data_IF_236702748806
#
_entry.id   IF_236702748806
#
_cell.length_a   1.000
_cell.length_b   1.000
_cell.length_c   1.000
_cell.angle_alpha   90.00
_cell.angle_beta   90.00
_cell.angle_gamma   90.00
#
_symmetry.space_group_name_H-M   'P 1'
#
loop_
_entity.id
_entity.type
_entity.pdbx_description
1 polymer ?
#
# COMPACT_ATOMS: atom_id res chain seq x y z
N UNK A 1 57.33 -27.39 8.16
CA UNK A 1 57.53 -28.32 9.24
C UNK A 1 58.10 -27.66 10.60
N UNK A 2 57.79 -27.17 11.38
CA UNK A 2 58.17 -26.26 12.48
C UNK A 2 57.61 -25.33 12.93
N UNK A 3 56.24 -24.47 13.03
CA UNK A 3 55.63 -24.96 14.69
C UNK A 3 56.57 -23.58 15.61
N UNK A 4 55.62 -23.14 15.81
CA UNK A 4 55.85 -22.09 17.58
C UNK A 4 55.08 -21.42 17.35
N UNK A 5 53.13 -21.34 18.06
CA UNK A 5 53.17 -21.72 19.70
C UNK A 5 52.66 -19.92 20.24
N UNK A 6 51.82 -19.33 20.62
CA UNK A 6 51.12 -19.03 21.32
C UNK A 6 49.49 -18.35 21.12
N UNK A 7 48.76 -18.79 21.78
CA UNK A 7 48.13 -19.02 23.29
C UNK A 7 46.77 -18.34 23.57
N UNK A 8 45.68 -18.51 23.40
CA UNK A 8 44.81 -18.33 23.80
C UNK A 8 43.91 -19.41 24.40
N UNK A 9 43.60 -19.94 25.80
CA UNK A 9 42.64 -20.36 26.70
C UNK A 9 41.16 -19.76 26.97
N UNK A 10 40.47 -19.64 26.58
CA UNK A 10 39.27 -19.25 27.12
C UNK A 10 38.66 -20.83 27.56
N UNK A 11 37.89 -20.43 29.09
CA UNK A 11 37.84 -21.51 29.67
C UNK A 11 35.91 -21.68 30.03
N UNK A 12 35.02 -23.19 30.47
CA UNK A 12 34.70 -22.82 31.36
C UNK A 12 33.07 -22.20 30.73
N UNK A 13 32.10 -23.18 30.27
CA UNK A 13 31.72 -24.09 30.83
C UNK A 13 30.10 -23.67 31.87
N UNK A 14 29.13 -23.42 30.91
CA UNK A 14 27.99 -23.35 31.78
C UNK A 14 26.72 -25.00 31.45
N UNK A 15 26.52 -25.81 31.87
CA UNK A 15 26.08 -26.74 31.88
C UNK A 15 24.55 -25.82 32.40
N UNK A 16 23.55 -25.94 31.35
CA UNK A 16 21.97 -26.17 32.06
C UNK A 16 21.57 -27.51 32.38
N UNK A 17 20.87 -27.12 33.77
CA UNK A 17 20.54 -28.69 34.05
C UNK A 17 18.75 -28.34 32.89
N UNK A 18 18.50 -29.29 32.70
CA UNK A 18 17.25 -29.82 31.91
C UNK A 18 16.56 -30.50 32.88
N UNK A 19 15.67 -30.17 33.60
CA UNK A 19 14.68 -30.58 34.41
C UNK A 19 13.22 -30.24 33.96
N UNK A 20 12.53 -31.59 33.44
CA UNK A 20 11.31 -31.76 33.72
C UNK A 20 10.19 -30.77 33.06
N UNK A 21 10.14 -30.30 32.20
CA UNK A 21 8.76 -29.84 32.16
C UNK A 21 8.11 -30.86 30.59
N UNK A 22 8.72 -32.12 30.90
CA UNK A 22 7.87 -32.89 29.70
C UNK A 22 6.43 -33.53 30.67
N UNK A 23 5.37 -33.23 30.45
CA UNK A 23 4.24 -33.37 30.44
C UNK A 23 2.91 -32.90 30.31
N UNK A 24 3.06 -31.34 30.36
CA UNK A 24 1.60 -30.87 30.20
C UNK A 24 1.83 -30.00 28.64
N UNK A 25 2.55 -30.51 27.57
CA UNK A 25 2.21 -29.77 26.23
C UNK A 25 1.47 -30.85 25.61
N UNK A 26 0.47 -31.63 25.93
CA UNK A 26 -0.36 -32.75 24.99
C UNK A 26 -1.65 -32.29 25.00
N UNK A 27 -2.19 -31.06 25.45
CA UNK A 27 -3.88 -30.78 25.32
C UNK A 27 -3.95 -29.57 24.97
N UNK A 28 -3.40 -28.99 24.04
CA UNK A 28 -3.39 -27.56 23.44
C UNK A 28 -3.50 -27.54 21.90
N UNK A 29 -4.35 -29.01 21.13
CA UNK A 29 -4.00 -29.07 19.91
C UNK A 29 -4.96 -28.05 19.69
N UNK A 30 -4.45 -26.65 19.18
CA UNK A 30 -5.48 -25.58 19.11
C UNK A 30 -6.74 -25.60 17.90
N UNK A 31 -7.82 -25.95 17.76
CA UNK A 31 -8.96 -26.74 16.97
C UNK A 31 -9.09 -25.86 16.08
N UNK A 32 -8.31 -26.54 14.58
CA UNK A 32 -8.22 -25.40 13.48
C UNK A 32 -9.97 -24.68 13.44
N UNK A 33 -9.76 -23.40 13.49
CA UNK A 33 -10.78 -22.67 13.55
C UNK A 33 -11.90 -22.98 12.26
N UNK A 34 -13.20 -23.79 12.62
CA UNK A 34 -14.43 -24.22 11.91
C UNK A 34 -13.99 -23.12 10.33
N UNK A 35 -14.00 -22.24 10.47
CA UNK A 35 -13.76 -21.10 8.80
C UNK A 35 -12.96 -21.24 8.62
N UNK A 36 -11.59 -21.53 8.74
CA UNK A 36 -10.81 -22.18 7.88
C UNK A 36 -10.95 -23.44 7.26
N UNK A 37 -11.01 -24.37 7.61
CA UNK A 37 -11.31 -25.90 7.47
C UNK A 37 -12.84 -25.62 6.04
N UNK A 38 -13.88 -24.61 6.65
CA UNK A 38 -14.93 -24.63 5.43
C UNK A 38 -14.83 -23.56 4.22
N UNK A 39 -13.64 -22.50 4.35
CA UNK A 39 -13.05 -21.35 3.15
C UNK A 39 -14.10 -20.71 2.91
N UNK A 40 -15.12 -20.18 4.01
CA UNK A 40 -16.03 -18.92 4.50
C UNK A 40 -15.55 -17.78 4.03
N UNK A 41 -15.98 -17.15 3.33
CA UNK A 41 -15.72 -16.01 2.61
C UNK A 41 -15.27 -14.66 3.96
N UNK A 42 -14.45 -13.51 3.91
CA UNK A 42 -14.72 -12.55 4.69
C UNK A 42 -15.45 -11.21 4.90
N UNK A 43 -16.13 -11.22 3.23
CA UNK A 43 -16.82 -9.87 2.71
C UNK A 43 -18.21 -10.24 2.80
N UNK A 44 -18.76 -9.33 2.92
CA UNK A 44 -20.54 -9.23 2.89
C UNK A 44 -20.92 -10.20 1.59
N UNK A 45 -20.30 -9.60 0.60
CA UNK A 45 -21.34 -10.23 -0.71
C UNK A 45 -20.95 -11.91 -0.41
N UNK A 46 -19.60 -11.98 -0.24
CA UNK A 46 -19.43 -13.97 -0.40
C UNK A 46 -20.62 -14.47 0.80
N UNK A 47 -20.54 -14.07 1.92
CA UNK A 47 -21.94 -14.44 2.56
C UNK A 47 -23.22 -14.46 1.66
N UNK A 48 -23.35 -13.72 1.27
CA UNK A 48 -24.85 -13.50 0.88
C UNK A 48 -24.96 -14.03 -0.88
N UNK A 49 -23.32 -14.54 -1.21
CA UNK A 49 -23.59 -15.45 -2.67
C UNK A 49 -23.10 -16.92 -2.13
N UNK A 50 -22.99 -17.27 -0.77
CA UNK A 50 -22.79 -18.85 -0.33
C UNK A 50 -24.24 -18.95 0.33
N UNK A 51 -24.90 -18.29 0.87
CA UNK A 51 -26.33 -18.48 1.51
C UNK A 51 -26.83 -18.52 0.24
N UNK A 52 -27.04 -17.87 -1.40
CA UNK A 52 -27.75 -18.36 -2.23
C UNK A 52 -27.21 -19.79 -3.07
N UNK A 53 -25.88 -20.46 -2.87
CA UNK A 53 -25.55 -21.71 -2.92
C UNK A 53 -26.63 -22.20 -2.22
N UNK A 54 -26.34 -22.64 -1.04
CA UNK A 54 -26.94 -22.95 -0.04
C UNK A 54 -28.48 -23.11 -0.31
N UNK A 55 -29.18 -21.94 -0.55
CA UNK A 55 -30.38 -22.06 -1.14
C UNK A 55 -30.75 -23.00 -2.23
N UNK A 56 -29.52 -22.71 -3.34
CA UNK A 56 -29.86 -23.41 -4.76
C UNK A 56 -30.09 -25.62 -4.05
N UNK A 57 -28.72 -25.84 -3.63
CA UNK A 57 -29.15 -27.05 -3.24
C UNK A 57 -30.30 -27.63 -2.19
N UNK A 58 -30.21 -26.59 -1.14
CA UNK A 58 -31.98 -27.00 -0.45
C UNK A 58 -33.30 -27.28 -1.69
N UNK A 59 -33.22 -25.79 -2.74
CA UNK A 59 -34.11 -26.24 -3.89
C UNK A 59 -34.21 -27.44 -4.46
N UNK A 60 -32.66 -27.95 -5.04
CA UNK A 60 -32.10 -29.08 -5.86
C UNK A 60 -32.60 -30.26 -4.85
N UNK A 61 -32.60 -30.59 -3.36
CA UNK A 61 -32.70 -31.70 -2.81
C UNK A 61 -34.44 -31.62 -2.96
N UNK A 62 -34.82 -30.60 -2.32
CA UNK A 62 -36.47 -30.96 -2.65
C UNK A 62 -36.92 -30.95 -4.03
N UNK A 63 -37.16 -30.94 -4.85
CA UNK A 63 -37.39 -31.21 -6.12
C UNK A 63 -36.88 -32.81 -6.76
N UNK A 64 -35.95 -33.17 -6.11
CA UNK A 64 -35.45 -34.16 -6.11
C UNK A 64 -36.48 -35.71 -5.71
N UNK A 65 -36.30 -35.10 -4.54
CA UNK A 65 -37.27 -35.69 -3.60
C UNK A 65 -38.77 -35.96 -3.57
N UNK A 66 -39.50 -35.28 -4.63
CA UNK A 66 -40.49 -35.24 -5.65
C UNK A 66 -40.24 -35.52 -6.66
N UNK A 67 -39.45 -36.19 -6.96
CA UNK A 67 -39.19 -36.69 -7.99
C UNK A 67 -39.01 -36.23 -9.74
N UNK A 68 -38.80 -34.65 -9.40
CA UNK A 68 -38.62 -33.54 -10.32
C UNK A 68 -37.37 -33.79 -10.95
N UNK A 69 -36.85 -34.17 -11.69
CA UNK A 69 -35.38 -34.12 -12.72
C UNK A 69 -34.78 -32.97 -11.84
N UNK A 70 -35.50 -31.75 -12.39
CA UNK A 70 -34.67 -30.14 -12.46
C UNK A 70 -34.08 -30.19 -11.20
N UNK A 71 -34.58 -31.14 -10.22
CA UNK A 71 -33.70 -30.40 -9.21
C UNK A 71 -32.21 -30.92 -9.01
N UNK A 72 -31.69 -31.24 -10.37
CA UNK A 72 -30.22 -31.98 -10.44
C UNK A 72 -29.70 -30.26 -11.18
N UNK A 73 -29.90 -29.88 -12.10
CA UNK A 73 -29.59 -28.47 -12.50
C UNK A 73 -29.27 -27.17 -10.97
N UNK A 74 -30.23 -27.51 -10.21
CA UNK A 74 -29.70 -26.68 -8.67
C UNK A 74 -28.92 -27.60 -8.50
N UNK A 75 -28.85 -28.33 -7.88
CA UNK A 75 -27.46 -29.21 -6.74
C UNK A 75 -26.48 -28.42 -8.23
N UNK A 76 -26.16 -28.80 -8.91
CA UNK A 76 -25.04 -28.84 -9.98
C UNK A 76 -24.63 -26.75 -9.39
N UNK A 77 -25.53 -26.02 -10.17
CA UNK A 77 -25.38 -24.34 -9.95
C UNK A 77 -25.09 -24.00 -8.22
N UNK A 78 -25.59 -24.28 -7.40
CA UNK A 78 -25.58 -24.60 -5.99
C UNK A 78 -23.66 -25.09 -5.45
N UNK A 79 -23.44 -26.26 -6.10
CA UNK A 79 -22.04 -26.65 -6.09
C UNK A 79 -21.05 -25.45 -6.64
N UNK A 80 -21.11 -25.43 -7.83
CA UNK A 80 -20.59 -24.48 -8.53
C UNK A 80 -20.34 -22.90 -7.90
N UNK A 81 -21.53 -22.54 -7.67
CA UNK A 81 -21.75 -21.40 -7.68
C UNK A 81 -20.42 -21.22 -6.06
N UNK A 82 -20.82 -22.22 -5.11
CA UNK A 82 -19.85 -22.38 -3.94
C UNK A 82 -17.93 -22.28 -4.32
N UNK A 83 -18.29 -23.19 -5.59
CA UNK A 83 -16.42 -23.22 -5.75
C UNK A 83 -16.19 -22.30 -6.33
N UNK A 84 -16.89 -21.38 -6.93
CA UNK A 84 -16.26 -20.54 -7.68
C UNK A 84 -16.98 -18.57 -7.48
N UNK A 85 -17.17 -19.15 -5.81
CA UNK A 85 -17.41 -17.55 -4.76
C UNK A 85 -16.06 -16.56 -4.69
N UNK A 86 -15.09 -16.66 -5.42
CA UNK A 86 -13.79 -15.80 -5.69
C UNK A 86 -13.76 -15.40 -6.81
N UNK A 87 -14.33 -16.08 -7.84
CA UNK A 87 -14.63 -15.89 -9.38
C UNK A 87 -15.35 -14.63 -10.08
N UNK A 88 -15.57 -13.56 -9.78
CA UNK A 88 -16.49 -12.42 -10.29
C UNK A 88 -17.34 -12.66 -11.56
N UNK A 89 -16.56 -12.94 -12.32
CA UNK A 89 -17.38 -13.57 -13.79
C UNK A 89 -18.08 -14.51 -14.07
N UNK A 90 -17.69 -15.59 -13.41
CA UNK A 90 -18.45 -17.04 -13.04
C UNK A 90 -19.96 -17.06 -12.43
N UNK A 91 -19.38 -16.17 -11.29
CA UNK A 91 -20.91 -16.21 -10.08
C UNK A 91 -21.72 -15.39 -10.72
N UNK A 92 -21.15 -14.42 -11.94
CA UNK A 92 -22.23 -13.26 -12.62
C UNK A 92 -22.87 -14.13 -13.46
N UNK A 93 -22.32 -14.45 -14.76
CA UNK A 93 -22.76 -15.75 -15.47
C UNK A 93 -23.79 -16.89 -14.98
N UNK A 94 -22.83 -17.34 -13.98
CA UNK A 94 -24.12 -18.39 -13.43
C UNK A 94 -25.19 -17.66 -12.64
N UNK A 95 -25.26 -17.09 -12.09
CA UNK A 95 -26.90 -16.31 -11.38
C UNK A 95 -27.90 -15.74 -12.33
N UNK A 96 -27.23 -15.28 -13.39
CA UNK A 96 -27.75 -14.38 -14.78
C UNK A 96 -28.99 -15.63 -15.00
N UNK A 97 -27.74 -16.96 -15.60
CA UNK A 97 -28.37 -18.22 -16.04
C UNK A 97 -29.52 -18.86 -15.30
N UNK A 98 -29.83 -18.88 -13.88
CA UNK A 98 -30.73 -19.09 -13.00
C UNK A 98 -31.50 -18.65 -13.65
N UNK A 99 -31.59 -17.11 -13.58
CA UNK A 99 -32.66 -15.90 -13.41
C UNK A 99 -33.37 -16.45 -14.98
N UNK A 100 -32.46 -16.28 -15.60
CA UNK A 100 -33.32 -16.56 -17.31
C UNK A 100 -33.41 -17.69 -17.52
N UNK A 101 -33.28 -19.21 -16.94
CA UNK A 101 -34.34 -20.29 -17.45
C UNK A 101 -35.08 -20.38 -16.29
N UNK A 102 -35.61 -19.97 -15.07
CA UNK A 102 -36.61 -19.39 -14.20
C UNK A 102 -37.76 -18.53 -14.81
N UNK A 103 -37.71 -17.65 -15.80
CA UNK A 103 -37.59 -16.54 -16.27
C UNK A 103 -38.77 -17.82 -17.92
N UNK A 104 -37.60 -18.51 -18.31
CA UNK A 104 -38.48 -19.16 -19.62
C UNK A 104 -39.62 -20.22 -19.07
N UNK A 105 -39.06 -20.24 -17.73
CA UNK A 105 -40.47 -21.56 -17.20
C UNK A 105 -41.52 -20.70 -16.79
N UNK A 106 -41.28 -19.98 -16.40
CA UNK A 106 -42.50 -18.92 -15.56
C UNK A 106 -43.54 -18.69 -17.24
N UNK A 107 -42.82 -18.17 -18.22
CA UNK A 107 -43.81 -17.70 -19.98
C UNK A 107 -44.45 -18.74 -20.23
N UNK A 108 -43.89 -20.27 -19.60
CA UNK A 108 -44.43 -21.49 -19.81
C UNK A 108 -45.39 -21.68 -19.45
N UNK A 109 -45.80 -21.24 -18.39
CA UNK A 109 -47.83 -20.99 -17.16
C UNK A 109 -46.93 -21.71 -16.19
N UNK A 110 -45.85 -21.06 -15.42
CA UNK A 110 -45.08 -21.41 -13.86
C UNK A 110 -45.69 -21.08 -12.73
N UNK A 111 -45.81 -21.41 -11.92
CA UNK A 111 -46.30 -21.30 -11.00
C UNK A 111 -45.19 -20.01 -10.09
N UNK A 112 -45.91 -19.36 -8.83
CA UNK A 112 -45.57 -18.63 -8.72
C UNK A 112 -44.40 -18.67 -8.21
N UNK A 113 -43.74 -19.69 -7.53
CA UNK A 113 -42.55 -20.31 -7.06
C UNK A 113 -41.59 -19.57 -8.09
N UNK A 114 -42.08 -19.85 -9.19
CA UNK A 114 -41.26 -20.04 -10.32
C UNK A 114 -40.84 -18.22 -10.19
N UNK A 115 -41.26 -17.25 -10.03
CA UNK A 115 -41.02 -16.07 -10.30
C UNK A 115 -40.33 -15.35 -8.80
N UNK A 116 -40.15 -16.28 -7.42
CA UNK A 116 -39.59 -15.84 -6.88
C UNK A 116 -37.69 -16.86 -6.94
N UNK A 117 -37.95 -17.21 -8.00
CA UNK A 117 -36.63 -17.73 -8.43
C UNK A 117 -35.93 -16.93 -9.38
N UNK A 118 -36.72 -16.10 -10.05
CA UNK A 118 -36.50 -15.06 -11.14
C UNK A 118 -35.61 -13.79 -10.39
N UNK A 119 -36.78 -13.53 -9.08
CA UNK A 119 -36.28 -12.56 -8.47
C UNK A 119 -34.87 -12.78 -7.30
N UNK A 120 -35.17 -13.92 -7.24
CA UNK A 120 -33.85 -14.28 -6.14
C UNK A 120 -32.36 -14.40 -6.88
N UNK A 121 -32.13 -14.97 -8.67
CA UNK A 121 -31.14 -15.18 -9.24
C UNK A 121 -30.78 -14.18 -9.80
N UNK A 122 -31.67 -13.09 -10.21
CA UNK A 122 -31.81 -11.48 -10.53
C UNK A 122 -30.61 -11.01 -9.54
N UNK A 123 -31.45 -10.74 -8.19
CA UNK A 123 -30.84 -10.38 -7.38
C UNK A 123 -29.48 -10.96 -6.47
N UNK A 124 -28.90 -12.20 -6.39
CA UNK A 124 -27.95 -12.53 -6.59
C UNK A 124 -26.83 -12.44 -7.81
N UNK A 125 -27.02 -12.07 -8.73
CA UNK A 125 -26.44 -11.32 -10.62
C UNK A 125 -26.16 -10.40 -10.03
N UNK A 126 -27.19 -9.61 -9.14
CA UNK A 126 -26.61 -7.93 -9.15
C UNK A 126 -25.71 -7.56 -8.00
N UNK A 127 -25.33 -8.91 -6.87
CA UNK A 127 -24.68 -8.76 -5.90
C UNK A 127 -23.50 -9.17 -6.56
N UNK A 128 -23.48 -9.99 -7.33
CA UNK A 128 -21.85 -10.84 -8.01
C UNK A 128 -21.74 -9.33 -8.72
N UNK A 129 -21.95 -8.74 -9.72
CA UNK A 129 -21.79 -7.39 -10.25
C UNK A 129 -21.79 -6.57 -9.63
N UNK A 130 -22.08 -6.15 -8.01
CA UNK A 130 -21.86 -5.31 -7.35
C UNK A 130 -20.09 -4.79 -7.43
N UNK A 131 -19.73 -3.76 -7.68
CA UNK A 131 -17.96 -3.81 -7.39
C UNK A 131 -18.08 -4.17 -5.81
N UNK A 132 -17.51 -5.39 -5.59
CA UNK A 132 -17.23 -5.44 -3.82
C UNK A 132 -16.79 -4.25 -3.33
N UNK A 133 -17.57 -3.89 -2.22
CA UNK A 133 -17.21 -2.31 -1.51
C UNK A 133 -15.89 -2.56 -0.73
N UNK A 134 -14.99 -2.03 -1.84
CA UNK A 134 -13.78 -1.90 -1.38
C UNK A 134 -13.94 -1.15 -0.64
N UNK A 135 -13.94 -1.41 0.52
CA UNK A 135 -13.98 -0.06 2.14
C UNK A 135 -13.42 0.85 1.53
N UNK A 136 -13.31 2.13 1.02
CA UNK A 136 -12.90 3.47 0.31
C UNK A 136 -13.99 4.28 -0.23
N UNK A 137 -15.05 3.49 -0.52
CA UNK A 137 -16.05 4.05 -1.11
C UNK A 137 -17.44 4.85 0.01
N UNK A 138 -17.72 4.29 1.15
CA UNK A 138 -18.88 4.53 1.85
C UNK A 138 -18.62 5.42 3.64
N UNK A 139 -17.61 6.52 2.54
CA UNK A 139 -17.43 8.46 3.40
C UNK A 139 -17.85 8.85 2.38
N UNK A 140 -18.62 8.82 1.59
CA UNK A 140 -19.29 9.90 0.46
C UNK A 140 -20.80 9.97 0.19
N UNK A 141 -21.81 9.92 0.78
CA UNK A 141 -22.94 10.42 0.15
C UNK A 141 -23.31 11.08 1.65
N UNK A 142 -23.33 12.03 1.91
CA UNK A 142 -23.65 13.05 2.63
C UNK A 142 -24.72 13.59 1.92
N UNK A 143 -25.66 13.64 1.70
CA UNK A 143 -26.87 14.35 0.65
C UNK A 143 -26.23 15.96 0.13
N UNK A 144 -26.30 15.77 -0.76
CA UNK A 144 -25.83 17.19 -1.61
C UNK A 144 -26.12 18.75 -1.16
N UNK A 145 -24.99 19.20 -0.22
CA UNK A 145 -26.21 20.58 0.32
C UNK A 145 -26.02 21.39 -0.57
N UNK A 146 -26.93 21.65 -0.89
CA UNK A 146 -27.28 23.21 -1.84
C UNK A 146 -27.52 24.62 -1.19
N UNK A 147 -25.84 24.69 -1.15
CA UNK A 147 -25.61 25.76 -0.44
C UNK A 147 -23.63 26.26 -0.94
N UNK A 148 -24.30 27.06 -1.75
CA UNK A 148 -22.76 27.93 -2.73
C UNK A 148 -21.81 28.17 -1.52
N UNK A 149 -22.80 28.84 -0.74
CA UNK A 149 -21.83 29.09 0.92
C UNK A 149 -21.23 27.85 1.41
N UNK A 150 -21.48 26.49 1.88
CA UNK A 150 -20.79 25.74 2.07
C UNK A 150 -19.49 25.19 1.23
N UNK A 151 -19.83 25.44 0.24
CA UNK A 151 -18.73 25.06 -0.65
C UNK A 151 -17.21 26.11 -0.85
N UNK A 152 -18.17 27.26 -0.67
CA UNK A 152 -17.30 28.42 -0.41
C UNK A 152 -16.43 28.26 1.46
N UNK A 153 -17.46 27.87 1.71
CA UNK A 153 -16.69 27.80 3.27
C UNK A 153 -15.60 26.56 3.72
N UNK A 154 -16.04 25.31 3.20
CA UNK A 154 -14.92 24.85 2.54
C UNK A 154 -13.68 24.60 1.78
N UNK A 155 -13.90 25.72 0.66
CA UNK A 155 -13.05 26.28 -0.12
C UNK A 155 -11.84 27.21 0.50
N UNK A 156 -12.70 27.95 1.78
CA UNK A 156 -11.54 29.01 2.72
C UNK A 156 -11.26 27.96 3.34
N UNK A 157 -11.58 26.97 3.97
CA UNK A 157 -11.36 26.33 4.94
C UNK A 157 -10.00 25.18 4.26
N UNK A 158 -10.15 24.75 3.14
CA UNK A 158 -9.32 24.42 1.84
C UNK A 158 -7.53 25.01 1.51
N UNK A 159 -8.55 26.68 1.59
CA UNK A 159 -7.39 27.74 1.40
C UNK A 159 -6.66 27.91 3.07
N UNK A 160 -7.12 27.52 3.99
CA UNK A 160 -6.28 27.18 5.53
C UNK A 160 -5.20 26.05 5.52
N UNK A 161 -5.11 25.52 4.03
CA UNK A 161 -3.69 24.62 4.07
C UNK A 161 -2.83 25.64 4.48
N UNK A 162 -1.82 24.84 5.17
CA UNK A 162 -0.67 25.66 6.18
C UNK A 162 -0.11 26.66 4.34
N UNK A 163 -0.31 28.02 4.60
CA UNK A 163 0.36 28.76 3.24
C UNK A 163 1.72 28.31 3.23
N UNK A 164 1.90 28.64 1.68
CA UNK A 164 2.76 28.08 1.07
C UNK A 164 4.45 28.56 1.37
N UNK A 165 4.25 29.96 1.80
CA UNK A 165 4.68 30.47 2.58
C UNK A 165 5.56 30.55 3.56
N UNK A 166 4.70 29.31 4.53
CA UNK A 166 5.49 28.50 5.81
C UNK A 166 6.61 27.42 5.49
N UNK A 167 6.87 26.99 4.34
CA UNK A 167 7.46 26.33 3.88
C UNK A 167 8.60 26.85 3.37
N UNK A 168 9.43 27.40 4.30
CA UNK A 168 10.98 27.32 4.45
C UNK A 168 11.18 26.66 4.88
N UNK A 169 12.92 26.39 4.74
CA UNK A 169 13.42 25.47 5.29
C UNK A 169 13.54 25.45 6.95
N UNK A 170 12.66 25.18 7.68
CA UNK A 170 12.51 25.45 9.18
C UNK A 170 14.20 24.54 9.51
N UNK A 171 15.25 25.54 9.29
CA UNK A 171 16.56 25.91 10.01
C UNK A 171 16.41 26.52 11.40
N UNK A 172 15.06 26.65 11.52
CA UNK A 172 14.85 26.90 12.97
C UNK A 172 14.86 25.59 13.95
N UNK A 173 16.06 25.40 14.11
CA UNK A 173 16.93 25.02 15.27
C UNK A 173 16.13 23.98 16.17
N UNK A 174 16.15 22.83 16.40
CA UNK A 174 16.46 22.01 17.12
C UNK A 174 15.65 21.27 17.89
N UNK A 175 14.40 21.54 17.88
CA UNK A 175 13.05 20.89 18.26
C UNK A 175 12.34 20.55 17.55
N UNK A 176 12.58 18.81 18.04
CA UNK A 176 11.47 18.02 16.78
C UNK A 176 12.20 16.98 15.91
N UNK A 177 11.59 16.12 15.45
CA UNK A 177 12.02 14.93 14.46
C UNK A 177 11.90 14.92 13.25
N UNK A 178 12.70 14.68 12.54
CA UNK A 178 13.31 14.92 10.86
C UNK A 178 13.35 13.31 10.62
N UNK A 179 12.86 13.18 9.43
CA UNK A 179 12.94 11.96 8.92
C UNK A 179 13.37 12.12 7.48
N UNK A 180 14.38 11.75 7.37
CA UNK A 180 15.06 11.25 5.54
C UNK A 180 14.80 10.50 4.91
N UNK A 181 14.10 10.61 4.14
CA UNK A 181 13.75 8.68 3.42
C UNK A 181 13.94 8.25 2.14
N UNK A 182 14.29 9.55 1.24
CA UNK A 182 14.68 9.40 0.02
C UNK A 182 15.89 9.57 -0.15
N UNK A 183 16.46 8.88 -0.61
CA UNK A 183 18.23 8.29 -0.21
C UNK A 183 18.08 7.32 0.53
N UNK A 184 19.29 7.37 1.43
CA UNK A 184 19.20 6.65 2.94
C UNK A 184 18.61 6.98 3.78
N UNK A 185 18.11 6.16 4.44
CA UNK A 185 17.15 6.57 6.01
C UNK A 185 18.50 6.90 6.66
N UNK A 186 17.42 8.21 7.56
CA UNK A 186 18.09 8.98 8.49
C UNK A 186 17.01 9.73 9.09
N UNK A 187 17.23 9.58 11.02
CA UNK A 187 16.11 10.11 11.48
C UNK A 187 17.14 10.72 12.30
N UNK A 188 16.27 12.20 12.27
CA UNK A 188 17.23 13.43 13.23
C UNK A 188 16.45 13.53 13.94
N UNK A 189 16.70 13.34 15.87
CA UNK A 189 15.78 14.58 16.64
C UNK A 189 16.84 15.21 17.17
N UNK A 190 16.12 16.84 17.48
CA UNK A 190 16.95 17.71 17.99
C UNK A 190 18.11 18.13 17.27
N UNK A 191 18.25 17.56 16.21
CA UNK A 191 19.80 17.47 15.01
C UNK A 191 20.28 16.66 15.47
N UNK A 192 20.41 15.40 16.23
CA UNK A 192 21.05 14.48 16.20
C UNK A 192 20.72 13.27 15.65
N UNK A 193 21.85 12.17 14.80
CA UNK A 193 21.33 11.29 13.93
C UNK A 193 21.08 10.17 15.11
N UNK A 194 19.66 9.59 14.90
CA UNK A 194 19.36 8.30 15.96
C UNK A 194 19.25 7.42 15.28
N UNK A 195 19.29 7.73 13.75
CA UNK A 195 18.75 6.35 12.63
C UNK A 195 20.37 4.98 12.91
N UNK A 196 21.71 5.46 13.16
CA UNK A 196 22.73 4.89 13.63
C UNK A 196 22.53 3.63 14.44
N UNK A 197 21.92 3.86 15.50
CA UNK A 197 21.27 2.59 16.31
C UNK A 197 20.27 1.93 15.81
N UNK A 198 19.31 2.11 15.61
CA UNK A 198 18.58 1.40 14.37
C UNK A 198 18.86 0.64 13.91
N UNK A 199 20.16 1.37 12.61
CA UNK A 199 20.44 0.80 11.32
C UNK A 199 21.78 -0.76 12.24
N UNK A 200 22.36 -0.20 13.31
CA UNK A 200 23.22 -1.17 14.44
C UNK A 200 22.28 -2.83 14.43
N UNK A 201 20.43 -2.65 14.57
CA UNK A 201 20.41 -4.12 14.92
C UNK A 201 19.32 -4.35 13.17
N UNK A 202 19.71 -4.52 12.68
CA UNK A 202 19.11 -5.01 11.29
C UNK A 202 17.33 -5.26 11.31
N UNK A 203 17.33 -6.51 12.33
CA UNK A 203 15.61 -6.66 12.69
C UNK A 203 14.67 -5.62 12.77
N UNK A 204 15.14 -4.67 13.65
CA UNK A 204 14.52 -3.39 14.07
C UNK A 204 14.59 -2.58 12.88
N UNK A 205 15.75 -1.95 12.37
CA UNK A 205 16.09 -1.25 11.22
C UNK A 205 14.69 -1.94 10.25
N UNK A 206 14.69 -3.14 9.56
CA UNK A 206 13.50 -3.70 8.71
C UNK A 206 12.51 -3.42 8.80
N UNK A 207 11.91 -4.09 10.19
CA UNK A 207 10.55 -3.52 10.77
C UNK A 207 10.02 -2.12 10.79
N UNK A 208 10.65 -1.63 11.26
CA UNK A 208 10.43 0.41 11.50
C UNK A 208 10.53 1.00 10.26
N UNK A 209 11.40 0.44 9.20
CA UNK A 209 11.39 0.62 7.69
C UNK A 209 9.99 -0.16 6.68
N UNK A 210 9.92 -1.09 6.78
CA UNK A 210 8.84 -1.49 6.52
C UNK A 210 7.84 -0.67 6.77
N UNK A 211 7.05 -0.84 8.49
CA UNK A 211 6.03 0.14 8.64
C UNK A 211 5.91 1.74 8.22
N UNK A 212 7.15 2.35 8.02
CA UNK A 212 7.59 3.25 7.13
C UNK A 212 7.06 3.82 5.67
N UNK A 213 7.57 2.56 5.25
CA UNK A 213 7.12 2.22 3.69
C UNK A 213 5.44 2.10 3.67
N UNK A 214 5.13 1.19 4.59
CA UNK A 214 3.57 1.43 3.93
C UNK A 214 2.67 2.68 4.56
N UNK A 215 3.00 2.94 5.75
CA UNK A 215 2.81 4.41 5.93
C UNK A 215 2.46 5.69 4.75
N UNK A 216 3.27 5.67 3.39
CA UNK A 216 3.28 6.17 2.65
C UNK A 216 2.44 5.78 1.45
N UNK A 217 1.85 4.30 1.63
CA UNK A 217 1.01 3.67 0.90
C UNK A 217 -0.47 3.95 1.55
N UNK A 218 -0.49 3.77 2.39
CA UNK A 218 -1.74 4.05 3.30
C UNK A 218 -1.52 4.13 5.19
N UNK A 219 -2.47 5.01 5.54
CA UNK A 219 -2.77 5.77 6.83
C UNK A 219 -3.47 4.14 7.92
N UNK A 220 -3.56 3.46 7.58
CA UNK A 220 -4.51 2.26 7.55
C UNK A 220 -3.62 1.30 8.86
N UNK A 221 -4.27 1.08 10.15
CA UNK A 221 -3.87 0.50 10.86
C UNK A 221 -3.11 -1.36 10.33
N UNK A 222 -1.94 -1.89 10.42
CA UNK A 222 -2.01 -3.67 9.89
C UNK A 222 -2.49 -4.11 11.05
N UNK A 223 -2.99 -5.05 10.65
CA UNK A 223 -3.60 -6.57 11.55
C UNK A 223 -1.96 -7.00 11.88
N UNK A 224 -1.72 -7.29 13.24
CA UNK A 224 -0.68 -8.04 13.86
C UNK A 224 -0.48 -9.82 13.22
N UNK A 225 -1.25 -10.17 12.96
CA UNK A 225 -0.98 -11.69 12.29
C UNK A 225 -0.42 -10.95 10.58
N UNK A 226 -1.34 -10.41 10.18
CA UNK A 226 -0.12 -10.48 8.49
C UNK A 226 1.03 -9.64 9.20
N UNK A 227 1.31 -8.67 9.73
CA UNK A 227 2.78 -8.00 9.45
C UNK A 227 3.41 -9.39 10.22
N UNK A 228 3.34 -10.30 11.47
CA UNK A 228 3.97 -11.57 11.64
C UNK A 228 3.96 -12.23 10.74
N UNK A 229 2.89 -12.87 9.74
CA UNK A 229 3.29 -13.29 8.81
C UNK A 229 4.57 -12.26 7.71
N UNK A 230 4.42 -11.73 7.52
CA UNK A 230 5.27 -10.91 6.69
C UNK A 230 6.71 -11.06 7.29
N UNK A 231 7.15 -10.80 8.48
CA UNK A 231 7.91 -10.41 9.38
C UNK A 231 9.03 -11.80 9.34
N UNK A 232 8.19 -13.38 9.54
CA UNK A 232 8.83 -14.31 9.65
C UNK A 232 8.45 -15.15 8.73
N UNK A 233 8.25 -15.19 7.47
CA UNK A 233 7.74 -16.15 6.77
C UNK A 233 8.17 -17.72 6.96
N UNK A 234 7.37 -18.70 6.70
CA UNK A 234 7.62 -20.24 7.12
C UNK A 234 7.78 -20.41 8.47
N UNK A 235 7.80 -20.10 9.38
CA UNK A 235 7.56 -20.04 10.68
C UNK A 235 5.89 -20.46 11.22
N UNK A 236 5.65 -21.25 11.91
CA UNK A 236 4.48 -21.36 12.69
C UNK A 236 3.53 -20.25 13.26
N UNK A 237 2.53 -20.10 12.70
CA UNK A 237 1.60 -18.76 13.46
C UNK A 237 2.08 -18.42 14.87
N UNK A 238 1.99 -18.95 15.24
CA UNK A 238 2.62 -18.86 17.24
C UNK A 238 3.70 -18.06 17.35
N UNK A 239 4.46 -18.95 16.36
CA UNK A 239 6.17 -18.57 16.63
C UNK A 239 6.38 -17.26 15.50
N UNK A 240 5.42 -16.68 14.96
CA UNK A 240 5.60 -15.19 14.10
C UNK A 240 5.15 -14.18 15.01
N UNK A 241 4.30 -14.72 15.59
CA UNK A 241 2.90 -13.60 16.31
C UNK A 241 4.46 -13.52 17.65
N UNK A 242 4.84 -14.48 18.72
CA UNK A 242 5.74 -14.35 19.36
C UNK A 242 6.36 -13.06 18.99
N UNK A 243 7.56 -13.82 18.05
CA UNK A 243 8.57 -13.07 17.31
C UNK A 243 8.12 -11.41 17.18
N UNK A 244 7.39 -11.48 16.74
CA UNK A 244 6.74 -10.07 16.15
C UNK A 244 6.20 -9.41 18.28
N UNK A 245 6.01 -10.11 18.78
CA UNK A 245 5.74 -9.11 19.78
C UNK A 245 6.98 -8.98 20.52
N UNK A 246 7.58 -9.59 20.30
CA UNK A 246 9.08 -9.51 21.12
C UNK A 246 9.96 -8.58 20.28
N UNK A 247 9.73 -8.52 19.03
CA UNK A 247 10.65 -7.06 18.51
C UNK A 247 9.71 -5.33 18.57
N UNK A 248 8.34 -5.94 18.53
CA UNK A 248 7.95 -4.58 18.88
C UNK A 248 8.16 -3.90 20.20
N UNK A 249 8.42 -4.80 21.52
CA UNK A 249 8.72 -4.84 22.26
C UNK A 249 10.03 -3.77 22.53
N UNK A 250 11.01 -4.71 21.68
CA UNK A 250 12.57 -4.04 21.45
C UNK A 250 12.72 -2.51 20.78
N UNK A 251 11.70 -2.99 20.04
CA UNK A 251 11.45 -1.39 19.26
C UNK A 251 11.06 -0.46 19.77
N UNK A 252 10.18 -0.80 21.24
CA UNK A 252 9.69 0.26 21.71
C UNK A 252 10.52 0.84 23.33
N UNK A 253 11.48 -0.34 23.71
CA UNK A 253 12.68 -0.13 24.74
C UNK A 253 13.74 0.22 24.33
N UNK A 254 14.37 -0.43 22.99
CA UNK A 254 15.93 -0.66 22.91
C UNK A 254 16.34 0.46 22.11
N UNK A 255 15.53 1.13 21.68
CA UNK A 255 16.12 2.45 20.88
C UNK A 255 16.05 3.61 21.08
N UNK A 256 16.86 4.73 20.39
CA UNK A 256 16.11 6.06 20.92
C UNK A 256 14.60 6.17 20.94
N UNK A 257 14.04 6.85 22.32
CA UNK A 257 12.60 6.78 22.41
C UNK A 257 11.70 7.64 21.47
N UNK A 258 12.22 8.51 20.47
CA UNK A 258 11.47 8.65 19.34
C UNK A 258 11.19 7.97 18.34
N UNK A 259 12.14 7.11 18.39
CA UNK A 259 12.05 6.30 16.99
C UNK A 259 11.18 5.21 17.41
N UNK A 260 10.91 4.65 18.70
CA UNK A 260 9.69 3.82 19.49
C UNK A 260 8.54 4.47 19.83
N UNK A 261 8.52 5.09 19.76
CA UNK A 261 6.78 6.15 19.75
C UNK A 261 6.06 6.43 18.68
N UNK A 262 6.77 6.15 17.50
CA UNK A 262 6.89 6.16 16.65
C UNK A 262 5.84 4.91 16.09
N UNK A 263 5.57 3.67 16.85
CA UNK A 263 5.43 2.35 16.25
C UNK A 263 4.41 2.05 17.93
N UNK A 264 3.12 2.57 17.52
CA UNK A 264 1.85 2.33 17.85
C UNK A 264 1.42 0.38 18.00
N UNK A 265 1.18 -0.39 19.15
CA UNK A 265 0.65 -1.27 18.90
C UNK A 265 -0.80 -1.54 20.17
N UNK A 266 -1.63 -2.18 19.47
CA UNK A 266 -2.83 -2.57 20.35
C UNK A 266 -2.69 -4.25 20.24
N UNK A 267 -3.57 -5.01 20.63
CA UNK A 267 -3.85 -6.08 20.74
C UNK A 267 -4.08 -6.96 19.52
N UNK A 268 -4.37 -6.41 18.07
CA UNK A 268 -4.49 -7.09 17.55
C UNK A 268 -4.45 -6.03 15.90
N UNK A 269 -3.51 -4.79 16.23
CA UNK A 269 -3.09 -4.07 15.13
C UNK A 269 -1.85 -3.20 15.70
N UNK A 270 -1.09 -2.73 14.55
CA UNK A 270 0.19 -1.94 14.72
C UNK A 270 0.03 -0.61 13.32
N UNK A 271 0.27 0.26 14.39
CA UNK A 271 0.44 1.65 13.36
C UNK A 271 1.54 2.02 13.64
N UNK A 272 2.09 3.11 12.42
CA UNK A 272 3.23 4.22 12.41
C UNK A 272 2.39 5.36 12.67
N UNK A 273 3.17 6.18 13.24
CA UNK A 273 2.54 7.08 13.84
C UNK A 273 4.15 8.05 13.76
N UNK A 274 3.32 9.49 12.76
CA UNK A 274 4.50 9.89 12.47
C UNK A 274 4.27 11.88 12.93
N UNK A 275 3.27 11.28 14.24
CA UNK A 275 3.07 12.79 15.35
C UNK A 275 3.85 13.76 15.14
N UNK A 276 4.07 14.82 14.83
CA UNK A 276 4.99 16.19 14.81
C UNK A 276 6.25 15.91 14.25
N UNK A 277 6.64 14.62 13.47
CA UNK A 277 7.79 14.13 12.58
C UNK A 277 7.67 15.03 11.26
N UNK A 278 8.63 15.73 10.90
CA UNK A 278 8.53 16.16 9.91
C UNK A 278 9.33 15.18 8.85
N UNK A 279 8.45 14.76 7.76
CA UNK A 279 9.14 13.79 7.02
C UNK A 279 8.79 14.05 5.61
N UNK A 280 9.81 13.98 5.11
CA UNK A 280 10.61 14.30 3.50
C UNK A 280 9.29 13.95 2.27
N UNK A 281 8.77 12.43 2.53
CA UNK A 281 8.11 12.01 1.62
C UNK A 281 6.61 12.95 1.54
N UNK A 282 6.13 12.72 3.02
CA UNK A 282 4.82 13.94 3.21
C UNK A 282 5.22 15.42 2.84
N UNK A 283 5.89 16.13 2.70
CA UNK A 283 6.60 17.36 2.18
C UNK A 283 6.25 17.27 0.71
N UNK A 284 6.96 16.38 -0.01
CA UNK A 284 6.88 16.06 -1.41
C UNK A 284 5.49 16.16 -1.36
N UNK A 285 4.89 15.14 -1.09
CA UNK A 285 3.54 14.68 -1.37
C UNK A 285 2.52 15.91 -1.65
N UNK A 286 2.42 16.38 0.00
CA UNK A 286 2.15 18.03 0.05
C UNK A 286 2.36 19.32 -1.24
N UNK A 287 3.15 19.19 -1.46
CA UNK A 287 3.67 20.14 -2.64
C UNK A 287 3.37 19.78 -3.76
N UNK A 288 2.91 18.41 -3.71
CA UNK A 288 3.23 18.36 -5.26
C UNK A 288 1.50 17.96 -5.44
N UNK A 289 0.56 18.01 -4.24
CA UNK A 289 -0.90 17.99 -4.79
C UNK A 289 -1.38 19.66 -4.58
N UNK A 290 -0.69 20.24 -3.72
CA UNK A 290 -0.60 22.06 -3.65
C UNK A 290 -0.47 22.41 -5.13
N UNK A 291 0.42 21.74 -6.20
CA UNK A 291 0.75 23.04 -6.76
C UNK A 291 -0.04 21.98 -8.29
N UNK A 292 -1.13 22.31 -8.51
CA UNK A 292 -2.18 21.72 -9.45
C UNK A 292 -1.63 22.45 -10.34
N UNK A 293 -2.00 21.86 -11.72
CA UNK A 293 -1.38 22.11 -12.86
C UNK A 293 -1.88 23.15 -14.06
N UNK A 294 -2.86 24.71 -13.23
CA UNK A 294 -3.07 25.99 -13.22
C UNK A 294 -1.93 26.97 -13.50
N UNK A 295 -1.29 26.61 -14.36
CA UNK A 295 -0.22 28.14 -14.24
C UNK A 295 -0.36 29.50 -13.94
N UNK A 296 -1.58 29.75 -14.28
CA UNK A 296 -1.85 31.37 -14.60
C UNK A 296 -2.15 31.72 -12.46
N UNK A 297 -2.27 30.65 -11.42
CA UNK A 297 -2.53 30.68 -10.51
C UNK A 297 -1.59 30.39 -9.09
N UNK A 298 -0.11 30.33 -9.89
CA UNK A 298 0.70 29.59 -8.20
C UNK A 298 1.56 31.19 -8.23
N UNK A 299 1.95 30.96 -6.96
CA UNK A 299 2.75 32.24 -6.47
C UNK A 299 3.85 31.64 -6.68
N UNK A 300 4.45 32.44 -7.19
CA UNK A 300 6.32 32.89 -7.62
C UNK A 300 7.11 32.49 -6.20
N UNK A 301 6.18 32.77 -4.88
CA UNK A 301 7.03 32.30 -3.82
C UNK A 301 6.76 30.70 -3.49
N UNK A 302 5.62 29.76 -3.90
CA UNK A 302 5.43 28.58 -3.81
C UNK A 302 6.25 27.79 -4.98
N UNK A 303 6.35 28.12 -5.79
CA UNK A 303 7.09 27.97 -6.63
C UNK A 303 8.79 27.50 -6.69
N UNK A 304 9.55 28.60 -6.17
CA UNK A 304 10.67 29.20 -5.66
C UNK A 304 10.96 28.17 -4.37
N UNK A 305 9.97 27.88 -3.50
CA UNK A 305 9.79 26.89 -2.46
C UNK A 305 10.16 25.55 -2.98
N UNK A 306 8.74 25.30 -3.95
CA UNK A 306 9.36 24.15 -4.53
C UNK A 306 10.43 23.33 -4.93
N UNK A 307 11.02 24.39 -5.96
CA UNK A 307 12.03 24.28 -6.47
C UNK A 307 13.30 23.77 -5.57
N UNK A 308 13.47 24.60 -4.44
CA UNK A 308 14.44 24.99 -3.46
C UNK A 308 14.21 23.57 -2.78
N UNK A 309 12.84 22.89 -2.36
CA UNK A 309 12.51 21.69 -1.87
C UNK A 309 13.27 20.40 -2.46
N UNK A 310 13.21 19.95 -3.91
CA UNK A 310 13.33 19.76 -4.98
C UNK A 310 14.85 19.59 -5.39
N UNK A 311 15.71 20.86 -4.74
CA UNK A 311 16.77 20.68 -5.72
C UNK A 311 17.58 20.08 -4.05
N UNK A 312 17.08 20.28 -2.78
CA UNK A 312 17.99 19.56 -1.62
C UNK A 312 17.56 18.51 -1.16
N UNK A 313 16.66 17.74 -2.24
CA UNK A 313 16.45 16.29 -2.08
C UNK A 313 17.78 15.37 -2.40
N UNK A 314 18.15 14.65 -2.14
CA UNK A 314 18.92 14.07 -1.89
C UNK A 314 18.68 13.07 -3.60
N UNK A 315 19.69 12.85 -4.70
CA UNK A 315 19.34 12.06 -5.53
C UNK A 315 19.37 10.60 -4.82
N UNK A 316 18.47 9.89 -5.45
CA UNK A 316 18.08 8.16 -5.08
C UNK A 316 16.78 7.58 -4.88
N UNK A 317 16.35 6.40 -4.46
CA UNK A 317 15.26 6.14 -4.36
C UNK A 317 14.84 5.90 -2.95
N UNK A 318 13.96 5.97 -2.79
CA UNK A 318 12.75 5.64 -0.85
C UNK A 318 13.37 4.98 -0.84
N UNK A 319 14.04 4.74 0.44
CA UNK A 319 14.48 3.42 1.14
C UNK A 319 15.82 2.93 0.63
N UNK A 320 16.53 3.62 0.05
CA UNK A 320 17.97 3.14 -0.33
C UNK A 320 18.65 2.02 0.31
N UNK A 321 18.95 0.78 -0.07
CA UNK A 321 19.79 -0.41 0.81
C UNK A 321 18.27 -1.17 1.54
N UNK A 322 17.18 -1.16 0.91
CA UNK A 322 15.80 -2.21 1.63
C UNK A 322 16.87 -3.09 1.45
N UNK A 323 16.69 -3.00 0.01
CA UNK A 323 16.48 -4.93 -0.17
C UNK A 323 17.79 -5.81 0.75
N UNK A 324 19.28 -4.81 0.99
CA UNK A 324 19.62 -5.87 1.57
C UNK A 324 19.42 -6.22 3.12
N UNK A 325 18.89 -5.01 3.78
CA UNK A 325 18.06 -5.27 5.02
C UNK A 325 16.90 -6.07 5.11
N UNK A 326 15.99 -6.72 3.92
CA UNK A 326 15.60 -7.44 3.77
C UNK A 326 16.33 -8.93 3.80
N UNK A 327 17.14 -8.70 2.65
CA UNK A 327 17.94 -10.20 2.45
C UNK A 327 18.65 -10.88 3.97
N UNK A 328 19.10 -9.65 4.37
CA UNK A 328 19.15 -9.76 6.11
C UNK A 328 18.83 -11.12 7.42
N UNK A 329 17.30 -10.27 6.90
CA UNK A 329 16.33 -10.67 8.32
C UNK A 329 15.35 -11.79 7.72
N UNK A 330 14.91 -11.27 6.31
CA UNK A 330 14.12 -12.99 6.21
C UNK A 330 14.37 -13.82 5.09
N UNK A 331 15.40 -13.12 4.70
CA UNK A 331 16.39 -14.29 3.05
C UNK A 331 15.32 -13.65 1.90
N UNK A 332 15.24 -12.51 1.60
CA UNK A 332 14.07 -11.84 0.69
C UNK A 332 12.96 -13.02 0.49
N UNK A 333 12.52 -13.66 1.73
CA UNK A 333 11.31 -14.11 1.85
C UNK A 333 10.03 -13.33 2.34
N UNK A 334 9.42 -13.00 1.47
CA UNK A 334 8.23 -11.95 2.01
C UNK A 334 7.57 -11.25 0.65
N UNK A 335 6.31 -10.32 0.95
CA UNK A 335 6.14 -9.18 0.45
C UNK A 335 6.59 -7.90 0.56
N UNK A 336 7.31 -7.82 1.34
CA UNK A 336 7.99 -6.59 1.70
C UNK A 336 8.60 -5.09 0.54
N UNK A 337 9.50 -6.39 -0.28
CA UNK A 337 10.19 -5.93 -1.22
C UNK A 337 9.12 -5.21 -2.36
N UNK A 338 8.19 -6.22 -2.73
CA UNK A 338 6.98 -5.62 -3.33
C UNK A 338 6.24 -4.19 -3.36
N UNK A 339 6.00 -4.25 -1.74
CA UNK A 339 5.31 -2.96 -1.28
C UNK A 339 6.65 -1.89 -1.14
N UNK A 340 7.54 -1.78 -0.25
CA UNK A 340 8.93 -0.88 -0.81
C UNK A 340 8.87 -0.61 -1.96
N UNK A 341 8.66 -1.56 -3.21
CA UNK A 341 8.62 -0.94 -4.44
C UNK A 341 7.51 -0.42 -5.30
N UNK A 342 6.42 -0.21 -4.88
CA UNK A 342 5.05 0.15 -4.76
C UNK A 342 5.48 1.55 -4.10
N UNK A 343 5.87 1.87 -3.09
CA UNK A 343 6.07 3.16 -2.24
C UNK A 343 6.77 3.77 -3.13
N UNK A 344 8.17 3.41 -3.61
CA UNK A 344 9.25 4.03 -4.46
C UNK A 344 8.45 4.60 -5.57
N UNK A 345 7.49 3.62 -6.33
CA UNK A 345 6.94 4.10 -7.21
C UNK A 345 6.19 5.22 -7.30
N UNK A 346 5.39 5.50 -5.91
CA UNK A 346 4.71 6.78 -5.35
C UNK A 346 5.28 7.59 -5.51
N UNK A 347 6.21 7.60 -4.56
CA UNK A 347 7.33 8.75 -4.13
C UNK A 347 8.12 9.08 -5.33
N UNK A 348 8.43 8.53 -6.39
CA UNK A 348 9.07 8.86 -7.92
C UNK A 348 7.61 9.55 -8.57
N UNK A 349 6.35 9.45 -7.93
CA UNK A 349 5.09 9.64 -8.46
C UNK A 349 4.91 10.90 -8.23
N UNK A 350 5.63 11.62 -6.90
CA UNK A 350 5.25 12.79 -6.38
C UNK A 350 6.61 13.78 -7.03
N UNK A 351 7.65 13.13 -6.88
CA UNK A 351 8.94 14.15 -7.28
C UNK A 351 8.75 14.47 -8.50
N UNK A 352 8.63 13.47 -9.62
CA UNK A 352 8.14 13.77 -10.99
C UNK A 352 6.84 14.26 -11.65
N UNK A 353 6.05 14.53 -10.78
CA UNK A 353 4.73 15.50 -10.88
C UNK A 353 5.17 16.58 -10.24
N UNK A 354 5.77 17.15 -8.94
CA UNK A 354 6.27 17.96 -8.85
C UNK A 354 6.92 19.31 -9.41
N UNK A 355 7.89 18.24 -10.04
CA UNK A 355 9.62 18.76 -11.16
C UNK A 355 8.50 19.17 -12.45
N UNK A 356 7.56 18.74 -12.81
CA UNK A 356 7.35 18.64 -14.23
C UNK A 356 6.04 20.56 -14.06
N UNK A 357 5.62 20.26 -12.37
CA UNK A 357 4.47 21.55 -11.99
C UNK A 357 5.00 22.85 -12.46
N UNK A 358 6.56 22.49 -11.09
CA UNK A 358 7.77 23.91 -11.23
C UNK A 358 8.22 24.02 -12.56
N UNK A 359 8.54 23.41 -13.36
CA UNK A 359 8.76 23.59 -14.93
C UNK A 359 7.48 24.15 -15.50
N UNK A 360 6.19 23.56 -16.00
CA UNK A 360 5.73 24.59 -16.77
C UNK A 360 5.29 25.86 -16.21
N UNK A 361 5.42 26.48 -14.91
CA UNK A 361 5.50 27.46 -14.66
C UNK A 361 6.65 27.92 -14.43
N UNK A 362 8.13 27.90 -14.84
CA UNK A 362 9.14 28.52 -15.36
C UNK A 362 9.36 28.43 -16.95
N UNK A 363 8.67 27.52 -17.52
CA UNK A 363 8.48 27.75 -18.97
C UNK A 363 7.25 29.15 -19.36
N UNK A 364 6.71 28.65 -18.93
CA UNK A 364 5.08 30.12 -18.68
C UNK A 364 5.74 31.49 -18.59
N UNK A 365 7.03 31.35 -17.87
CA UNK A 365 7.79 32.96 -17.30
C UNK A 365 9.03 32.87 -18.30
N UNK A 366 8.94 31.94 -19.86
CA UNK A 366 10.28 32.12 -20.80
C UNK A 366 11.47 31.73 -19.75
N UNK A 367 11.26 31.08 -18.82
CA UNK A 367 12.57 30.79 -18.05
C UNK A 367 13.06 28.95 -18.29
N UNK A 368 13.90 28.93 -19.24
CA UNK A 368 13.61 27.33 -20.03
C UNK A 368 15.15 26.63 -18.75
N UNK A 369 15.85 27.84 -18.32
CA UNK A 369 16.90 27.09 -17.96
C UNK A 369 17.02 26.57 -16.53
N UNK A 370 16.04 27.31 -15.85
CA UNK A 370 15.69 26.67 -14.28
C UNK A 370 14.38 25.77 -14.39
N UNK A 371 13.72 25.53 -16.09
CA UNK A 371 12.94 24.28 -16.22
C UNK A 371 14.04 23.17 -15.82
N UNK A 372 15.38 23.19 -17.20
CA UNK A 372 15.78 22.31 -17.04
C UNK A 372 16.88 21.50 -15.83
N UNK A 373 16.81 22.58 -14.49
CA UNK A 373 17.68 22.30 -13.27
C UNK A 373 16.98 21.40 -12.61
N UNK A 374 15.63 21.43 -12.92
CA UNK A 374 14.60 20.03 -12.31
C UNK A 374 14.30 19.26 -12.66
N UNK A 375 14.03 19.20 -13.75
CA UNK A 375 13.44 18.01 -15.28
C UNK A 375 14.88 17.38 -15.47
N UNK A 376 16.01 17.44 -15.80
CA UNK A 376 17.36 16.70 -15.71
C UNK A 376 17.40 15.83 -14.47
N UNK A 377 17.79 15.83 -13.53
CA UNK A 377 17.43 14.99 -11.97
C UNK A 377 16.39 14.60 -12.53
N UNK A 378 15.23 14.92 -12.68
CA UNK A 378 13.88 13.79 -12.01
C UNK A 378 13.97 12.88 -13.55
N UNK A 379 14.54 13.38 -14.57
CA UNK A 379 14.21 12.16 -15.78
C UNK A 379 15.64 10.77 -15.61
N UNK A 380 16.03 11.50 -14.99
CA UNK A 380 17.95 11.01 -14.54
C UNK A 380 17.01 9.60 -13.40
N UNK A 381 16.71 9.71 -12.62
CA UNK A 381 15.61 9.47 -11.27
C UNK A 381 14.51 8.09 -12.35
N UNK A 382 13.76 8.58 -13.29
CA UNK A 382 12.63 8.01 -13.76
C UNK A 382 12.80 8.18 -15.34
N UNK A 383 13.77 7.30 -15.97
CA UNK A 383 13.89 7.50 -17.47
C UNK A 383 12.40 6.79 -18.60
N UNK A 384 11.70 6.08 -17.70
CA UNK A 384 10.50 5.66 -18.03
C UNK A 384 9.67 7.12 -17.79
N UNK A 385 9.94 8.17 -17.62
CA UNK A 385 8.06 8.63 -17.21
C UNK A 385 8.50 10.13 -18.60
N UNK A 386 7.34 9.28 -19.54
CA UNK A 386 7.16 10.35 -21.01
C UNK A 386 7.00 11.65 -20.76
N UNK A 387 5.86 11.85 -19.66
CA UNK A 387 5.62 13.11 -18.88
C UNK A 387 6.67 13.97 -18.60
N UNK A 388 7.61 13.24 -17.97
CA UNK A 388 9.33 14.34 -18.01
C UNK A 388 9.86 14.79 -18.99
N UNK A 389 9.88 13.74 -19.64
CA UNK A 389 10.68 13.78 -20.86
C UNK A 389 10.29 14.57 -21.87
N UNK A 390 8.91 15.15 -22.07
CA UNK A 390 7.95 15.85 -23.01
C UNK A 390 8.52 17.24 -22.61
N UNK A 391 8.50 17.32 -21.32
CA UNK A 391 8.64 18.75 -20.97
C UNK A 391 9.94 19.22 -20.70
N UNK A 392 10.88 17.95 -20.72
CA UNK A 392 12.22 18.17 -20.87
C UNK A 392 12.88 19.05 -21.79
N UNK A 393 11.91 18.41 -23.21
CA UNK A 393 12.11 18.38 -24.62
C UNK A 393 12.11 19.72 -24.85
N UNK A 394 10.81 20.32 -24.63
CA UNK A 394 10.26 21.67 -24.65
C UNK A 394 10.84 22.95 -23.79
N UNK A 395 11.35 21.99 -22.58
CA UNK A 395 12.60 23.35 -22.55
C UNK A 395 13.55 23.20 -23.31
N UNK A 396 14.60 22.44 -23.42
CA UNK A 396 15.72 22.43 -24.92
C UNK A 396 15.26 23.37 -25.74
N UNK A 397 13.93 22.80 -26.56
CA UNK A 397 13.83 24.10 -27.26
C UNK A 397 13.38 25.27 -27.01
N UNK A 398 13.15 25.66 -25.82
CA UNK A 398 12.82 27.04 -25.79
C UNK A 398 14.44 27.48 -25.48
N UNK A 399 14.90 27.05 -24.99
CA UNK A 399 16.62 27.58 -24.30
C UNK A 399 17.78 27.61 -25.56
N UNK A 400 16.78 26.61 -26.94
CA UNK A 400 17.81 27.14 -28.14
C UNK A 400 18.68 25.48 -28.39
N UNK A 401 18.73 24.45 -27.55
CA UNK A 401 19.29 23.27 -27.68
C UNK A 401 18.49 22.34 -28.38
N UNK A 402 18.71 22.61 -29.71
CA UNK A 402 17.92 21.77 -30.63
C UNK A 402 18.06 20.38 -30.64
N UNK A 403 19.68 20.11 -30.70
CA UNK A 403 19.81 18.77 -30.58
C UNK A 403 19.96 17.88 -29.69
N UNK A 404 19.51 18.40 -28.24
CA UNK A 404 20.01 17.61 -27.30
C UNK A 404 18.28 17.25 -27.46
N UNK A 405 17.29 17.93 -27.78
CA UNK A 405 15.59 17.42 -27.59
C UNK A 405 15.34 16.86 -28.69
N UNK A 406 16.40 16.84 -29.89
CA UNK A 406 16.12 15.52 -30.69
C UNK A 406 16.94 14.78 -30.42
N UNK A 407 18.15 14.66 -29.90
CA UNK A 407 18.68 13.78 -28.80
C UNK A 407 17.85 12.36 -28.10
N UNK A 408 17.06 13.41 -27.11
CA UNK A 408 15.84 12.59 -26.36
C UNK A 408 14.69 12.34 -26.91
N UNK A 409 13.93 13.33 -27.98
CA UNK A 409 12.82 12.63 -28.47
C UNK A 409 13.61 10.79 -29.75
N UNK A 410 14.69 10.41 -29.84
CA UNK A 410 15.07 9.04 -30.51
C UNK A 410 15.04 8.00 -29.52
N UNK A 411 15.64 8.82 -27.93
CA UNK A 411 15.82 7.80 -27.27
C UNK A 411 14.45 7.49 -26.63
N UNK A 412 13.16 8.07 -26.50
CA UNK A 412 11.88 8.25 -26.27
C UNK A 412 11.21 7.11 -27.29
N UNK A 413 11.06 7.43 -28.64
CA UNK A 413 10.55 6.53 -29.39
C UNK A 413 11.41 5.14 -29.75
N UNK A 414 12.57 4.76 -29.66
CA UNK A 414 13.39 3.76 -29.65
C UNK A 414 12.38 2.51 -28.13
N UNK A 415 12.53 3.57 -27.45
CA UNK A 415 11.75 2.46 -26.32
C UNK A 415 10.82 2.15 -26.20
N UNK A 416 9.54 2.65 -26.96
CA UNK A 416 8.45 2.05 -27.25
C UNK A 416 8.26 1.44 -28.28
N UNK A 417 9.20 1.27 -29.56
CA UNK A 417 8.64 -0.34 -30.32
C UNK A 417 8.98 -1.56 -29.84
N UNK A 418 10.12 -1.53 -28.28
CA UNK A 418 10.33 -2.68 -27.74
C UNK A 418 9.18 -3.25 -26.92
N UNK A 419 8.13 -3.00 -26.61
CA UNK A 419 7.28 -3.05 -25.67
C UNK A 419 6.20 -4.05 -26.28
N UNK A 420 5.69 -3.24 -27.76
CA UNK A 420 4.90 -4.26 -28.09
C UNK A 420 4.84 -5.85 -28.52
#
# INVERSE_FOLDING_TARGET
MLVNEAGALYPFGRQRHMSGEGLEEKSRMAEPKARDIFGLPNDLRGWVLAAGSVGAVLVGIGLLLTGDPFGLPYLATGVAAYLFLHARVFSLILWSGVALGALAGAILGGSVTVLLVVLAGAGLALVAASPGADRRAVISDGTAPTDADEARALLKQRTQLPTAAAIGPNEAAGRGTVIRSIGRLQVLHDGEDVSAELLQRPTLAFLWSFLLARSVLSDRPLLRNSLADEFSPGLPTQSQTKRLRDQIYNLQHDVAPVIGEMVQADRNHVRFCLNGADFDVFHLRALSQSLHPDPELLDQQATEGAEAFLLKLPAGEFLAGFEELENAVTEGRGAASDMVRDARLQVAGWRGALACAVADHRLARRQPELALRVLEPALAEAPKREAIARRLIDAYLQSGQTARAEELRRQIGSKGEVRE
#
